data_IF_117706324127
#
_entry.id   IF_117706324127
#
_cell.length_a   1.000
_cell.length_b   1.000
_cell.length_c   1.000
_cell.angle_alpha   90.00
_cell.angle_beta   90.00
_cell.angle_gamma   90.00
#
_symmetry.space_group_name_H-M   'P 1'
#
loop_
_entity.id
_entity.type
_entity.pdbx_description
1 polymer ?
#
# COMPACT_ATOMS: atom_id res chain seq x y z
N UNK A 1 -6.19 7.30 6.47
CA UNK A 1 -6.81 7.25 5.19
C UNK A 1 -5.43 6.81 4.49
N UNK A 2 -4.84 7.34 4.14
CA UNK A 2 -2.78 6.89 3.39
C UNK A 2 -2.43 6.20 4.30
N UNK A 3 -2.64 6.32 5.47
CA UNK A 3 -1.97 5.06 6.31
C UNK A 3 -2.35 3.76 6.37
N UNK A 4 -3.52 3.66 6.45
CA UNK A 4 -4.30 2.43 5.83
C UNK A 4 -3.78 1.80 4.48
N UNK A 5 -3.93 2.09 3.65
CA UNK A 5 -3.24 2.22 2.29
C UNK A 5 -1.87 1.96 2.34
N UNK A 6 -1.21 2.94 3.43
CA UNK A 6 0.40 2.37 3.23
C UNK A 6 0.69 0.94 3.64
N UNK A 7 -0.11 1.02 4.61
CA UNK A 7 0.06 -0.49 5.28
C UNK A 7 -0.43 -1.99 4.58
N UNK A 8 -1.05 -1.64 4.07
CA UNK A 8 -1.71 -2.56 3.01
C UNK A 8 -0.63 -2.58 1.41
N UNK A 9 0.19 -1.65 1.26
CA UNK A 9 1.02 -1.31 0.02
C UNK A 9 2.65 -2.12 0.58
N UNK A 10 3.04 -2.09 1.86
CA UNK A 10 4.02 -2.40 2.18
C UNK A 10 4.04 -4.13 2.39
N UNK A 11 4.98 -4.90 2.71
CA UNK A 11 5.29 -6.46 2.74
C UNK A 11 6.59 -6.78 2.57
N UNK A 12 6.53 -8.15 3.28
CA UNK A 12 7.35 -9.02 3.44
C UNK A 12 7.64 -9.74 4.80
N UNK A 13 8.52 -9.82 5.51
CA UNK A 13 8.56 -11.05 6.87
C UNK A 13 9.19 -9.88 7.73
N UNK A 14 9.23 -9.04 7.50
CA UNK A 14 10.05 -8.16 8.77
C UNK A 14 8.76 -7.77 10.07
N UNK A 15 9.25 -7.39 11.02
CA UNK A 15 8.29 -7.28 12.24
C UNK A 15 7.15 -6.42 12.50
N UNK A 16 8.08 -5.31 11.58
CA UNK A 16 7.49 -4.05 11.61
C UNK A 16 5.90 -4.04 10.92
N UNK A 17 5.71 -5.12 10.16
CA UNK A 17 4.65 -5.13 8.99
C UNK A 17 3.66 -5.29 9.68
N UNK A 18 2.11 -4.59 9.98
CA UNK A 18 1.03 -5.24 10.78
C UNK A 18 0.45 -5.71 9.72
N UNK A 19 0.22 -5.94 8.36
CA UNK A 19 -0.66 -6.22 7.26
C UNK A 19 -0.33 -7.77 6.67
N UNK A 20 -0.84 -8.53 6.56
CA UNK A 20 -0.07 -9.65 4.99
C UNK A 20 -1.49 -9.85 4.08
N UNK A 21 -0.58 -10.15 3.06
CA UNK A 21 -1.22 -10.48 1.95
C UNK A 21 -1.32 -12.06 2.01
N UNK A 22 -2.90 -12.39 1.40
CA UNK A 22 -3.18 -13.80 1.35
C UNK A 22 -3.14 -13.74 -0.18
N UNK A 23 -2.46 -14.50 -1.06
CA UNK A 23 -2.77 -14.54 -2.18
C UNK A 23 -3.95 -15.64 -2.84
N UNK A 24 -4.29 -16.94 -1.89
CA UNK A 24 -5.45 -17.33 -2.22
C UNK A 24 -7.05 -17.01 -1.39
N UNK A 25 -6.84 -15.79 -0.51
CA UNK A 25 -8.02 -15.18 -0.03
C UNK A 25 -8.24 -13.76 -1.34
N UNK A 26 -7.30 -13.44 -1.61
CA UNK A 26 -6.78 -12.38 -2.41
C UNK A 26 -7.34 -10.97 -1.68
N UNK A 27 -6.65 -11.25 -0.37
CA UNK A 27 -6.95 -9.85 0.75
C UNK A 27 -6.19 -9.79 2.22
N UNK A 28 -6.27 -8.70 2.32
CA UNK A 28 -5.19 -7.97 3.10
C UNK A 28 -5.87 -7.90 4.79
N UNK A 29 -4.83 -9.17 5.57
CA UNK A 29 -5.41 -9.31 7.00
C UNK A 29 -4.41 -8.87 7.86
N UNK A 30 -4.88 -8.12 8.83
CA UNK A 30 -4.39 -7.52 9.69
C UNK A 30 -4.73 -6.19 9.86
N UNK A 31 -5.61 -5.79 9.09
CA UNK A 31 -5.90 -4.09 8.89
C UNK A 31 -6.59 -3.21 9.79
N UNK A 32 -6.50 -2.29 10.67
CA UNK A 32 -6.61 -1.71 11.78
C UNK A 32 -8.35 -1.69 11.20
N UNK A 33 -9.26 -1.81 12.43
CA UNK A 33 -10.62 -1.19 11.38
C UNK A 33 -10.98 0.25 12.75
N UNK A 34 -10.92 1.00 11.47
CA UNK A 34 -10.67 2.70 11.87
C UNK A 34 -11.86 3.17 10.95
N UNK A 35 -12.07 4.28 11.29
CA UNK A 35 -13.45 5.57 10.40
C UNK A 35 -12.75 5.33 9.14
N UNK A 36 -11.30 5.94 8.40
CA UNK A 36 -10.66 5.79 7.54
C UNK A 36 -10.81 4.28 6.49
N UNK A 37 -11.01 2.97 7.55
CA UNK A 37 -11.17 1.49 6.36
C UNK A 37 -12.92 2.04 6.27
N UNK A 38 -13.58 2.18 7.12
CA UNK A 38 -15.24 2.77 6.33
C UNK A 38 -15.56 3.90 5.35
N UNK A 39 -14.34 4.73 5.59
CA UNK A 39 -14.71 5.81 4.18
C UNK A 39 -14.00 5.15 3.08
N UNK A 40 -12.45 4.02 2.90
CA UNK A 40 -12.65 3.39 2.29
C UNK A 40 -13.44 2.37 1.37
N UNK A 41 -14.10 1.45 2.30
CA UNK A 41 -15.35 1.02 2.15
C UNK A 41 -16.24 1.93 1.24
N UNK A 42 -17.31 2.91 2.10
CA UNK A 42 -17.97 3.56 1.42
C UNK A 42 -17.38 3.96 -0.16
N UNK A 43 -16.46 4.56 -0.26
CA UNK A 43 -15.78 4.44 -1.51
C UNK A 43 -15.59 3.90 -2.67
N UNK A 44 -15.50 2.21 -2.25
CA UNK A 44 -15.45 1.35 -3.29
C UNK A 44 -14.11 0.88 -3.76
N UNK A 45 -12.99 1.20 -2.59
CA UNK A 45 -11.91 0.84 -2.85
C UNK A 45 -11.65 -0.30 -2.56
N UNK A 46 -12.10 -0.47 -0.66
CA UNK A 46 -11.89 -1.88 -0.24
C UNK A 46 -13.45 -2.14 -0.34
N UNK A 47 -13.13 -3.99 0.34
CA UNK A 47 -14.61 -4.78 0.80
C UNK A 47 -14.32 -5.13 1.96
N UNK A 48 -14.88 -4.60 3.24
CA UNK A 48 -14.24 -5.77 4.49
C UNK A 48 -15.25 -6.93 4.44
N UNK A 49 -14.46 -7.86 4.75
CA UNK A 49 -14.45 -9.22 4.31
C UNK A 49 -15.08 -10.10 5.92
N UNK A 50 -13.78 -9.67 6.86
CA UNK A 50 -14.37 -10.39 8.14
C UNK A 50 -13.44 -8.84 9.33
N UNK A 51 -14.11 -9.21 10.28
CA UNK A 51 -13.39 -8.53 11.58
C UNK A 51 -13.33 -9.02 12.97
N UNK A 52 -12.28 -9.44 13.38
CA UNK A 52 -12.12 -10.64 14.27
C UNK A 52 -11.36 -9.96 15.48
N UNK A 53 -11.38 -10.26 16.50
CA UNK A 53 -10.90 -9.90 17.91
C UNK A 53 -9.87 -10.52 18.02
N UNK A 54 -8.12 -9.53 18.01
CA UNK A 54 -7.23 -9.82 18.40
C UNK A 54 -6.52 -9.52 19.79
N UNK A 55 -5.75 -10.05 19.89
CA UNK A 55 -4.78 -9.52 21.35
C UNK A 55 -4.33 -8.01 21.83
N UNK A 56 -4.67 -7.44 20.53
CA UNK A 56 -4.19 -6.24 20.59
C UNK A 56 -5.26 -5.22 19.62
N UNK A 57 -6.31 -5.21 20.34
CA UNK A 57 -7.88 -4.55 19.40
C UNK A 57 -8.10 -5.60 18.34
N UNK A 58 -9.12 -4.81 17.76
CA UNK A 58 -9.61 -5.87 16.36
C UNK A 58 -8.87 -5.82 15.08
N UNK A 59 -8.69 -6.65 14.29
CA UNK A 59 -8.24 -6.61 13.02
C UNK A 59 -9.20 -7.09 11.54
N UNK A 60 -9.02 -6.46 11.14
CA UNK A 60 -10.02 -6.31 9.69
C UNK A 60 -9.63 -7.19 9.08
N UNK A 61 -9.74 -8.32 8.29
CA UNK A 61 -9.58 -8.94 6.25
C UNK A 61 -10.05 -8.29 5.43
N UNK A 62 -9.28 -7.42 4.32
CA UNK A 62 -10.22 -6.79 3.25
C UNK A 62 -9.37 -7.10 1.90
N UNK A 63 -10.70 -6.71 1.32
CA UNK A 63 -9.98 -6.62 -0.31
C UNK A 63 -9.64 -5.58 -0.46
N UNK A 64 -8.87 -4.98 -1.91
CA UNK A 64 -8.73 -4.35 -2.32
C UNK A 64 -9.94 -4.65 -4.07
N UNK A 65 -10.46 -4.10 -3.66
CA UNK A 65 -11.37 -3.60 -5.12
C UNK A 65 -10.04 -3.28 -6.60
N UNK A 66 -10.39 -4.38 -7.51
CA UNK A 66 -9.37 -3.89 -8.85
C UNK A 66 -8.05 -3.52 -8.33
N UNK A 67 -7.05 -4.60 -7.43
CA UNK A 67 -5.93 -4.68 -6.78
C UNK A 67 -4.78 -4.11 -7.85
N UNK A 68 -5.29 -5.08 -8.80
CA UNK A 68 -4.05 -5.14 -9.89
C UNK A 68 -3.95 -3.26 -10.59
N UNK A 69 -5.16 -2.67 -10.81
CA UNK A 69 -5.18 -1.60 -11.34
C UNK A 69 -5.00 -0.29 -9.93
N UNK A 70 -4.91 -0.48 -8.98
CA UNK A 70 -4.53 0.29 -7.80
C UNK A 70 -3.11 -0.02 -7.43
N UNK A 71 -2.31 -1.10 -7.56
CA UNK A 71 -1.06 -1.48 -7.46
C UNK A 71 -0.22 -0.51 -8.61
N UNK A 72 -0.79 -0.53 -9.30
CA UNK A 72 -0.11 0.01 -10.58
C UNK A 72 -0.29 1.53 -10.41
N UNK A 73 -1.36 1.95 -10.30
CA UNK A 73 -1.54 3.68 -9.95
C UNK A 73 -0.63 4.00 -8.71
N UNK A 74 -1.25 3.02 -7.90
CA UNK A 74 0.42 3.55 -7.00
C UNK A 74 1.85 3.82 -7.15
N UNK A 75 2.26 2.80 -7.66
CA UNK A 75 3.41 2.86 -7.98
C UNK A 75 3.75 4.01 -9.45
N UNK A 76 2.66 4.16 -10.09
CA UNK A 76 2.47 5.30 -11.02
C UNK A 76 3.30 6.88 -10.17
N UNK A 77 1.77 6.96 -9.21
CA UNK A 77 2.30 8.11 -8.17
C UNK A 77 3.47 7.85 -7.37
N UNK A 78 4.00 7.25 -7.03
CA UNK A 78 5.40 6.83 -6.51
C UNK A 78 6.12 7.87 -7.59
N UNK A 79 6.42 6.71 -8.55
CA UNK A 79 7.62 7.19 -10.10
C UNK A 79 7.29 8.40 -9.85
N UNK A 80 6.27 9.48 -10.36
CA UNK A 80 5.92 10.64 -10.81
C UNK A 80 6.66 11.70 -9.53
N UNK A 81 6.21 11.20 -8.46
CA UNK A 81 6.92 12.34 -7.46
C UNK A 81 8.65 12.04 -7.76
N UNK A 82 9.11 10.88 -7.83
CA UNK A 82 10.85 10.40 -7.93
C UNK A 82 10.85 11.25 -9.40
N UNK A 83 10.33 11.37 -10.21
CA UNK A 83 10.60 11.83 -11.20
C UNK A 83 10.27 13.69 -11.13
N UNK A 84 10.30 14.68 -9.78
CA UNK A 84 10.11 16.34 -9.81
C UNK A 84 8.63 16.22 -9.84
N UNK A 85 7.55 15.57 -10.75
CA UNK A 85 6.11 15.86 -11.06
C UNK A 85 5.57 15.99 -9.93
N UNK A 86 4.46 16.66 -10.01
CA UNK A 86 3.38 17.32 -8.89
C UNK A 86 2.03 16.43 -9.33
N UNK A 87 0.55 16.62 -8.53
CA UNK A 87 -0.16 15.65 -8.67
C UNK A 87 -0.76 15.84 -9.90
N UNK A 88 -0.84 16.82 -10.25
CA UNK A 88 -1.91 16.90 -11.57
C UNK A 88 -1.64 15.79 -12.29
N UNK A 89 -1.08 14.53 -12.49
CA UNK A 89 -1.01 13.55 -13.31
C UNK A 89 -1.49 12.46 -12.79
N UNK A 90 -2.50 12.40 -11.65
CA UNK A 90 -3.42 11.94 -11.15
C UNK A 90 -4.59 11.38 -12.51
N UNK A 91 -4.83 13.15 -12.51
CA UNK A 91 -6.28 12.72 -13.62
C UNK A 91 -6.29 12.34 -14.81
N UNK A 92 -4.89 11.67 -15.07
CA UNK A 92 -4.64 10.68 -16.11
C UNK A 92 -4.76 8.84 -15.79
N UNK A 93 -4.82 8.88 -14.66
CA UNK A 93 -4.50 7.74 -14.27
C UNK A 93 -6.20 7.20 -14.18
N UNK A 94 -6.04 5.71 -14.29
CA UNK A 94 -7.52 5.24 -14.64
C UNK A 94 -7.43 4.87 -12.76
N UNK A 95 -7.19 5.10 -11.74
CA UNK A 95 -7.47 5.00 -10.43
C UNK A 95 -6.74 6.09 -9.85
N UNK A 96 -7.07 7.65 -9.99
CA UNK A 96 -6.48 8.58 -9.25
C UNK A 96 -6.48 9.01 -7.96
N UNK A 97 -7.01 7.90 -7.57
CA UNK A 97 -7.21 7.96 -5.96
C UNK A 97 -5.65 7.61 -5.64
N UNK A 98 -5.43 5.82 -6.44
CA UNK A 98 -4.48 5.47 -5.51
C UNK A 98 -3.10 5.95 -6.22
N UNK A 99 -2.98 6.42 -7.00
CA UNK A 99 -2.28 7.12 -7.83
C UNK A 99 -1.76 8.67 -6.47
N UNK A 100 -2.62 9.38 -6.50
CA UNK A 100 -2.60 10.36 -5.32
C UNK A 100 -1.74 9.88 -4.19
N UNK A 101 -2.21 8.37 -3.60
CA UNK A 101 -1.85 7.94 -2.17
C UNK A 101 -0.05 8.01 -2.34
N UNK A 102 0.04 6.83 -3.64
CA UNK A 102 1.54 6.53 -3.97
C UNK A 102 2.62 7.89 -4.00
N UNK A 103 1.93 9.23 -4.62
CA UNK A 103 2.60 9.98 -4.82
C UNK A 103 2.69 11.34 -3.52
N UNK A 104 1.75 11.38 -2.29
CA UNK A 104 2.15 11.54 -1.33
C UNK A 104 2.56 10.92 -0.58
N UNK A 105 2.42 9.50 -0.16
CA UNK A 105 3.14 8.99 0.42
C UNK A 105 5.14 8.78 0.15
N UNK A 106 5.36 8.85 -1.20
CA UNK A 106 7.01 9.56 -1.50
C UNK A 106 7.06 10.71 -0.85
N UNK A 107 6.70 11.77 -1.42
CA UNK A 107 6.77 12.94 -0.73
C UNK A 107 6.36 13.25 0.99
N UNK A 108 6.07 12.44 1.19
CA UNK A 108 5.97 12.11 3.24
C UNK A 108 7.66 11.43 3.01
N UNK A 109 7.75 10.27 2.66
CA UNK A 109 9.08 9.93 3.11
C UNK A 109 10.37 10.82 2.56
N UNK A 110 10.03 11.80 1.34
CA UNK A 110 11.15 12.58 1.52
C UNK A 110 11.66 13.71 2.16
N UNK A 111 9.96 13.75 3.31
CA UNK A 111 10.58 15.32 4.46
C UNK A 111 10.86 14.61 5.17
N UNK A 112 11.22 13.59 5.67
CA UNK A 112 11.75 12.33 6.88
C UNK A 112 12.59 11.43 6.90
N UNK A 113 13.87 11.69 7.36
CA UNK A 113 14.34 9.79 7.63
C UNK A 113 13.47 8.72 7.82
N UNK A 114 13.39 7.89 7.16
CA UNK A 114 12.60 6.86 6.80
C UNK A 114 13.74 5.81 6.79
N UNK A 115 12.75 4.51 7.51
CA UNK A 115 13.83 2.71 6.88
C UNK A 115 13.59 2.81 5.93
N UNK A 116 14.90 2.37 4.64
CA UNK A 116 15.06 2.06 3.32
C UNK A 116 14.11 0.73 2.97
N UNK A 117 13.39 0.57 2.05
CA UNK A 117 12.66 -0.50 1.47
C UNK A 117 14.02 -1.47 1.44
N UNK A 118 13.78 -2.54 1.78
CA UNK A 118 15.28 -3.19 1.43
C UNK A 118 14.90 -4.70 1.21
N UNK A 119 14.95 -5.60 0.54
CA UNK A 119 14.29 -6.76 0.53
C UNK A 119 15.02 -8.04 1.45
N UNK A 120 16.78 -7.54 1.71
CA UNK A 120 17.21 -8.46 2.66
C UNK A 120 17.17 -8.43 4.12
N UNK A 121 16.16 -6.67 4.53
CA UNK A 121 15.78 -6.90 6.02
C UNK A 121 14.01 -7.33 5.64
N UNK A 122 13.54 -7.82 4.71
CA UNK A 122 12.04 -8.75 4.99
C UNK A 122 10.72 -7.13 4.46
N UNK A 123 11.48 -6.06 4.20
CA UNK A 123 10.02 -4.67 4.36
C UNK A 123 10.80 -4.06 3.18
N UNK A 124 9.83 -4.22 2.10
CA UNK A 124 8.84 -3.47 0.79
C UNK A 124 8.01 -2.85 0.64
N UNK A 125 7.78 -1.59 -0.41
CA UNK A 125 6.72 -0.90 -0.67
C UNK A 125 6.53 -0.99 -2.19
N UNK A 126 5.14 -1.66 -2.47
CA UNK A 126 4.53 -1.20 -4.11
C UNK A 126 5.26 -0.20 -4.32
N UNK A 127 6.14 0.10 -5.88
CA UNK A 127 6.47 1.20 -6.70
C UNK A 127 7.77 1.74 -5.96
N UNK A 128 8.42 1.64 -4.78
CA UNK A 128 9.47 1.93 -4.56
C UNK A 128 10.65 0.95 -4.96
N UNK A 129 11.99 1.18 -5.06
CA UNK A 129 13.04 0.59 -5.65
C UNK A 129 13.83 0.01 -4.33
N UNK A 130 14.17 -1.04 -4.22
CA UNK A 130 15.12 -1.71 -3.58
C UNK A 130 16.31 -1.71 -3.05
N UNK A 131 16.33 -0.96 -1.43
CA UNK A 131 17.79 -0.78 -1.59
C UNK A 131 18.93 -1.52 -1.57
N UNK A 132 18.83 -2.56 -1.81
CA UNK A 132 19.55 -3.51 -2.15
C UNK A 132 20.29 -3.83 -3.41
N UNK A 133 19.39 -3.02 -4.44
CA UNK A 133 19.72 -3.05 -5.86
C UNK A 133 18.97 -2.29 -7.18
N UNK A 134 18.35 -1.43 -6.59
CA UNK A 134 17.75 -0.26 -7.10
C UNK A 134 16.27 -1.20 -7.96
N UNK A 135 16.30 -2.30 -7.94
CA UNK A 135 14.79 -2.75 -8.65
C UNK A 135 13.49 -2.42 -7.90
N UNK A 136 12.57 -2.18 -8.41
CA UNK A 136 11.33 -2.04 -7.94
C UNK A 136 10.01 -2.84 -8.65
N UNK A 137 9.34 -3.40 -7.18
CA UNK A 137 8.60 -4.73 -7.00
C UNK A 137 6.99 -4.68 -7.28
N UNK A 138 6.78 -5.14 -7.76
CA UNK A 138 5.25 -4.67 -7.99
C UNK A 138 4.15 -5.43 -8.13
N UNK A 139 4.80 -7.08 -7.34
CA UNK A 139 3.81 -7.85 -7.02
C UNK A 139 4.32 -8.73 -5.56
N UNK A 140 3.10 -8.77 -5.27
CA UNK A 140 3.22 -9.93 -3.85
C UNK A 140 2.93 -11.09 -4.13
N UNK A 141 3.85 -12.03 -4.37
CA UNK A 141 3.36 -13.27 -4.94
C UNK A 141 4.17 -13.67 -6.07
N UNK A 142 4.65 -14.89 -6.29
CA UNK A 142 5.49 -15.10 -7.43
C UNK A 142 5.73 -14.61 -8.96
N UNK A 143 6.46 -14.40 -9.19
CA UNK A 143 7.14 -14.20 -11.10
C UNK A 143 5.88 -13.83 -11.94
#
# INVERSE_FOLDING_TARGET
>A
MLSVIVSMMEFGESPFLSVAYDPDLDAYTGVSPCSALSKLEKMGFVRVMDVQPAAVGDCATVRLESRSDFLSAFAAGVKEFENGRDLYYADYSQHPFAFSCGHQHAAARAKRPCKPYRASAGYMCHGFPDADNGETRFMQGGE
#
